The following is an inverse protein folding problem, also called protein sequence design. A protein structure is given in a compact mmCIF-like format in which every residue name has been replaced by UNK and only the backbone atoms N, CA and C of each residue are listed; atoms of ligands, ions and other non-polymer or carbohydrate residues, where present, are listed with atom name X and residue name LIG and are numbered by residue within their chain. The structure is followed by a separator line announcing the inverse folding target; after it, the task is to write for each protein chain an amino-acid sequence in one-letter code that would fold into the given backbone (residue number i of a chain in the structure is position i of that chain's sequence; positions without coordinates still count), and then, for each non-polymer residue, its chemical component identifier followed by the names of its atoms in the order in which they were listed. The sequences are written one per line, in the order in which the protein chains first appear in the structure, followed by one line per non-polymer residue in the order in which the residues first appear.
data_IF_311568183863
#
_entry.id   IF_311568183863
#
_cell.length_a   1.000
_cell.length_b   1.000
_cell.length_c   1.000
_cell.angle_alpha   90.00
_cell.angle_beta   90.00
_cell.angle_gamma   90.00
#
_symmetry.space_group_name_H-M   'P 1'
#
loop_
_entity.id
_entity.type
_entity.pdbx_description
1 polymer ?
#
# COMPACT_ATOMS: atom_id res chain seq x y z
N UNK A 1 -0.53 -13.31 13.14
CA UNK A 1 -1.62 -13.26 12.21
C UNK A 1 -2.76 -12.02 12.59
N UNK A 2 -2.38 -10.38 12.23
CA UNK A 2 -3.48 -9.74 13.03
C UNK A 2 -4.92 -9.10 11.69
N UNK A 3 -5.86 -9.77 12.29
CA UNK A 3 -6.90 -9.69 11.11
C UNK A 3 -7.36 -8.07 11.40
N UNK A 4 -7.89 -7.12 10.62
CA UNK A 4 -8.32 -6.02 10.82
C UNK A 4 -9.90 -6.04 11.35
N UNK A 5 -10.02 -4.98 12.15
CA UNK A 5 -11.27 -4.63 12.44
C UNK A 5 -12.58 -5.33 11.66
N UNK A 6 -12.40 -5.79 10.83
CA UNK A 6 -13.39 -6.63 10.10
C UNK A 6 -13.17 -8.07 9.86
N UNK A 7 -11.96 -8.62 10.41
CA UNK A 7 -11.66 -10.07 10.23
C UNK A 7 -11.42 -10.18 8.95
N UNK A 8 -11.29 -9.58 7.90
CA UNK A 8 -10.88 -10.10 6.93
C UNK A 8 -9.37 -9.70 6.08
N UNK A 9 -7.95 -10.89 5.99
CA UNK A 9 -7.33 -10.32 5.42
C UNK A 9 -7.37 -9.65 3.81
N UNK A 10 -7.02 -8.85 3.94
CA UNK A 10 -7.08 -8.08 2.55
C UNK A 10 -5.76 -8.14 1.59
N UNK A 11 -6.11 -9.13 0.40
CA UNK A 11 -5.41 -9.80 -0.42
C UNK A 11 -5.72 -8.62 -1.31
N UNK A 12 -4.40 -8.91 -2.39
CA UNK A 12 -4.70 -7.97 -3.71
C UNK A 12 -3.17 -8.82 -4.47
N UNK A 13 -4.04 -9.14 -5.90
CA UNK A 13 -3.23 -9.88 -7.27
C UNK A 13 -2.31 -9.34 -7.79
N UNK A 14 -1.21 -8.91 -8.18
CA UNK A 14 -0.41 -8.36 -9.24
C UNK A 14 0.12 -9.02 -10.02
N UNK A 15 -0.19 -9.23 -11.29
CA UNK A 15 0.51 -9.77 -12.14
C UNK A 15 1.35 -8.89 -12.67
N UNK A 16 2.78 -9.13 -12.72
CA UNK A 16 4.01 -8.13 -13.11
C UNK A 16 5.02 -9.09 -13.92
N UNK A 17 5.20 -8.12 -15.14
CA UNK A 17 5.70 -8.43 -16.36
C UNK A 17 7.17 -7.14 -16.68
N UNK A 18 8.17 -7.72 -16.31
CA UNK A 18 9.29 -7.12 -16.70
C UNK A 18 9.34 -5.93 -16.01
N UNK A 19 9.20 -6.31 -14.58
CA UNK A 19 9.12 -4.69 -13.46
C UNK A 19 7.80 -3.71 -13.77
N UNK A 20 6.85 -4.24 -14.45
CA UNK A 20 5.79 -3.22 -14.72
C UNK A 20 4.65 -4.06 -13.93
N UNK A 21 3.72 -3.18 -13.45
CA UNK A 21 2.09 -3.60 -13.27
C UNK A 21 1.45 -3.84 -14.40
N UNK A 22 1.04 -5.15 -14.81
CA UNK A 22 0.25 -5.04 -16.01
C UNK A 22 -1.28 -5.39 -15.67
N UNK A 23 -1.74 -6.01 -14.51
CA UNK A 23 -2.89 -5.98 -13.78
C UNK A 23 -2.86 -6.16 -12.36
N UNK A 24 -4.05 -5.91 -11.97
CA UNK A 24 -4.44 -5.95 -10.31
C UNK A 24 -5.92 -6.53 -10.56
N UNK A 25 -6.09 -7.73 -9.12
CA UNK A 25 -7.23 -8.57 -9.08
C UNK A 25 -7.05 -8.75 -7.76
N UNK A 26 -8.36 -8.94 -7.08
CA UNK A 26 -8.92 -9.60 -5.93
C UNK A 26 -8.90 -11.09 -6.06
N UNK A 27 -8.84 -11.55 -6.95
CA UNK A 27 -8.54 -13.54 -7.20
C UNK A 27 -7.74 -13.27 -8.98
N UNK A 28 -7.20 -14.50 -8.61
CA UNK A 28 -5.81 -14.79 -9.84
C UNK A 28 -6.52 -16.37 -9.59
N UNK A 29 -7.31 -16.85 -10.80
CA UNK A 29 -7.53 -18.03 -11.18
C UNK A 29 -5.67 -18.97 -10.87
N UNK A 30 -5.58 -20.00 -10.14
CA UNK A 30 -4.51 -20.37 -9.82
C UNK A 30 -3.39 -19.79 -8.79
N UNK A 31 -3.80 -18.76 -8.28
CA UNK A 31 -3.04 -18.21 -7.08
C UNK A 31 -2.01 -17.63 -7.75
N UNK A 32 -0.80 -16.54 -6.85
CA UNK A 32 0.15 -16.22 -6.61
C UNK A 32 1.31 -17.12 -7.14
N UNK A 33 2.22 -16.27 -7.75
CA UNK A 33 3.25 -17.41 -8.10
C UNK A 33 3.92 -17.26 -6.66
N UNK A 34 4.04 -15.62 -6.02
CA UNK A 34 4.72 -15.75 -4.75
C UNK A 34 3.42 -14.76 -3.98
N UNK A 35 3.37 -14.81 -2.75
CA UNK A 35 2.57 -14.04 -1.46
C UNK A 35 3.63 -13.62 -0.92
N UNK A 36 3.17 -12.11 -0.01
CA UNK A 36 4.14 -11.45 0.46
C UNK A 36 3.01 -10.67 1.51
N UNK A 37 3.76 -11.02 2.71
CA UNK A 37 2.62 -11.02 3.68
C UNK A 37 3.14 -10.14 4.97
N UNK A 38 2.98 -9.12 5.63
CA UNK A 38 3.11 -8.13 6.88
C UNK A 38 1.66 -7.75 7.34
N UNK A 39 2.13 -7.35 8.74
CA UNK A 39 1.17 -6.82 9.38
C UNK A 39 0.68 -5.51 8.54
N UNK A 40 -0.66 -4.77 8.57
CA UNK A 40 -1.41 -3.72 8.22
C UNK A 40 -0.19 -2.05 8.20
N UNK A 41 0.16 -2.62 9.46
CA UNK A 41 1.28 -1.17 9.93
C UNK A 41 2.44 -1.60 9.00
N UNK A 42 2.97 -2.61 8.64
CA UNK A 42 4.12 -2.29 8.28
C UNK A 42 4.45 -1.70 6.64
N UNK A 43 3.22 -2.41 5.77
CA UNK A 43 2.66 -2.10 4.71
C UNK A 43 2.19 -0.17 4.57
N UNK A 44 1.67 0.35 6.09
CA UNK A 44 1.08 1.87 5.74
C UNK A 44 3.14 2.08 6.01
N UNK A 45 3.46 2.26 7.12
CA UNK A 45 5.19 2.57 7.27
C UNK A 45 6.12 2.26 5.75
N UNK A 46 5.88 1.29 5.17
CA UNK A 46 6.75 0.94 3.69
C UNK A 46 6.45 2.44 2.90
N UNK A 47 4.82 2.28 2.90
CA UNK A 47 4.51 3.38 1.97
C UNK A 47 4.68 4.74 2.03
N UNK A 48 4.82 5.33 3.47
CA UNK A 48 4.38 6.52 3.85
C UNK A 48 6.04 6.78 4.44
N UNK A 49 7.08 5.56 4.68
CA UNK A 49 8.30 6.17 5.12
C UNK A 49 9.23 6.71 3.95
N UNK A 50 10.16 7.99 4.59
CA UNK A 50 10.97 8.80 3.33
C UNK A 50 11.70 7.62 2.19
N UNK A 51 11.79 6.93 2.64
CA UNK A 51 13.19 5.90 1.87
C UNK A 51 12.42 4.62 1.65
N UNK A 52 12.68 4.10 0.74
CA UNK A 52 12.25 3.06 -0.37
C UNK A 52 13.01 2.02 0.48
N UNK A 53 12.97 1.56 1.43
CA UNK A 53 13.64 0.51 2.39
C UNK A 53 13.31 -0.90 2.53
N UNK A 54 12.28 -1.29 1.07
CA UNK A 54 11.55 -2.38 1.43
C UNK A 54 12.29 -3.77 1.42
N UNK A 55 13.63 -3.47 0.82
CA UNK A 55 15.19 -4.78 1.05
C UNK A 55 15.33 -5.12 2.28
N UNK A 56 15.57 -3.84 3.05
CA UNK A 56 16.11 -3.62 4.00
C UNK A 56 14.83 -4.20 5.31
N UNK A 57 14.03 -4.25 4.85
CA UNK A 57 13.04 -4.57 6.03
C UNK A 57 12.35 -6.00 5.28
N UNK A 58 12.91 -7.13 4.59
CA UNK A 58 12.42 -7.74 4.08
C UNK A 58 13.34 -8.48 4.47
N UNK A 59 14.76 -8.73 4.59
CA UNK A 59 15.96 -9.13 5.14
C UNK A 59 15.91 -9.27 6.53
N UNK A 60 15.19 -8.22 7.40
CA UNK A 60 14.93 -8.37 8.71
C UNK A 60 13.88 -8.79 8.96
N UNK A 61 12.93 -9.48 8.13
CA UNK A 61 12.20 -10.24 8.41
C UNK A 61 10.69 -9.67 8.81
N UNK A 62 10.37 -8.63 8.17
CA UNK A 62 9.32 -7.53 8.56
C UNK A 62 8.48 -8.44 7.63
N UNK A 63 9.12 -9.12 6.70
CA UNK A 63 7.47 -10.18 5.60
C UNK A 63 7.73 -10.78 5.36
N UNK A 64 6.67 -12.10 5.53
CA UNK A 64 6.34 -13.23 5.44
C UNK A 64 6.60 -13.38 4.03
N UNK A 65 7.08 -14.39 2.91
CA UNK A 65 6.77 -14.68 2.02
C UNK A 65 6.60 -15.90 1.64
N UNK A 66 5.77 -17.12 0.99
CA UNK A 66 5.24 -18.56 0.37
C UNK A 66 5.69 -17.99 -1.01
N UNK A 67 6.46 -19.46 -1.43
CA UNK A 67 6.07 -19.06 -2.99
C UNK A 67 7.43 -19.58 -3.67
N UNK A 68 7.98 -19.06 -4.43
CA UNK A 68 9.50 -19.00 -4.98
C UNK A 68 10.15 -17.75 -4.96
N UNK A 69 10.66 -18.06 -3.51
CA UNK A 69 11.90 -16.67 -2.57
C UNK A 69 12.64 -16.04 -3.73
N UNK A 70 13.22 -16.27 -5.05
CA UNK A 70 13.99 -15.12 -5.46
C UNK A 70 13.06 -14.37 -6.03
N UNK A 71 11.56 -14.17 -6.30
CA UNK A 71 10.82 -13.11 -7.13
C UNK A 71 10.40 -12.25 -5.97
N UNK A 72 10.75 -12.16 -4.97
CA UNK A 72 10.84 -10.75 -4.30
C UNK A 72 11.47 -9.73 -4.49
N UNK A 73 12.57 -10.53 -5.26
CA UNK A 73 13.56 -9.26 -6.01
C UNK A 73 13.16 -8.64 -7.09
N UNK A 74 12.08 -9.26 -7.92
CA UNK A 74 11.64 -8.70 -8.76
C UNK A 74 10.45 -7.48 -8.76
N UNK A 75 10.10 -7.39 -6.83
CA UNK A 75 9.31 -6.79 -6.47
C UNK A 75 10.03 -5.43 -6.48
N UNK A 76 11.28 -5.08 -6.03
CA UNK A 76 11.82 -3.95 -5.93
C UNK A 76 10.66 -2.45 -6.96
N UNK A 77 10.72 -2.86 -8.09
CA UNK A 77 10.30 -1.82 -9.18
C UNK A 77 8.55 -1.70 -9.15
N UNK A 78 8.19 -2.66 -9.05
CA UNK A 78 6.51 -2.76 -8.74
C UNK A 78 6.45 -2.28 -7.26
N UNK A 79 6.82 -2.09 -6.14
CA UNK A 79 7.08 -1.66 -5.03
C UNK A 79 7.29 0.08 -4.95
N UNK A 80 8.09 0.68 -6.14
CA UNK A 80 8.03 1.85 -6.21
C UNK A 80 7.49 2.76 -6.64
N UNK A 81 7.04 2.15 -7.79
CA UNK A 81 5.54 2.48 -8.31
C UNK A 81 4.61 2.19 -7.38
N UNK A 82 4.04 1.30 -6.42
CA UNK A 82 3.12 1.29 -5.56
C UNK A 82 2.94 2.19 -4.49
N UNK A 83 4.22 2.48 -4.02
CA UNK A 83 4.42 3.72 -3.17
C UNK A 83 4.32 5.19 -3.79
N UNK A 84 4.79 5.45 -4.99
CA UNK A 84 4.69 6.52 -5.56
C UNK A 84 3.27 6.57 -6.34
N UNK A 85 2.15 5.89 -6.37
CA UNK A 85 0.62 6.03 -6.90
C UNK A 85 -0.23 6.44 -5.35
N UNK A 86 0.53 5.44 -4.02
CA UNK A 86 -0.28 5.52 -2.64
C UNK A 86 0.11 6.76 -1.95
N UNK A 87 0.94 7.76 -2.38
CA UNK A 87 1.41 8.78 -2.30
C UNK A 87 0.91 10.23 -2.78
N UNK A 88 0.40 9.50 -4.32
CA UNK A 88 -0.09 10.46 -5.05
C UNK A 88 -1.70 10.43 -4.30
N UNK A 89 -2.34 9.59 -4.31
CA UNK A 89 -3.62 9.61 -3.89
C UNK A 89 -4.26 9.59 -2.38
N UNK A 90 -3.36 9.77 -1.55
CA UNK A 90 -3.00 10.11 -0.49
C UNK A 90 -3.26 11.94 -0.02
N UNK A 91 -2.53 12.38 -1.17
CA UNK A 91 -2.17 13.55 -1.25
C UNK A 91 -3.50 14.10 -1.60
N UNK A 92 -3.98 13.64 -2.76
CA UNK A 92 -5.18 14.40 -3.51
C UNK A 92 -6.32 13.96 -2.73
N UNK A 93 -6.20 12.59 -1.60
CA UNK A 93 -7.20 12.92 -0.86
C UNK A 93 -7.79 13.43 0.36
N UNK A 94 -6.28 13.92 0.62
CA UNK A 94 -5.77 15.17 1.70
C UNK A 94 -6.55 16.33 1.61
N UNK A 95 -5.90 16.72 -0.11
CA UNK A 95 -6.05 18.37 -0.80
C UNK A 95 -8.25 18.32 -1.12
N UNK A 96 -8.47 17.08 -1.30
CA UNK A 96 -10.06 16.90 -1.62
C UNK A 96 -10.80 17.31 -0.01
N UNK A 97 -10.50 16.38 1.20
CA UNK A 97 -10.68 16.55 2.27
C UNK A 97 -10.88 18.17 3.49
N UNK A 98 -9.48 18.81 2.62
CA UNK A 98 -9.24 20.29 3.03
C UNK A 98 -10.32 21.13 1.96
N UNK A 99 -10.35 21.31 1.42
CA UNK A 99 -11.19 21.84 0.15
C UNK A 99 -13.05 21.42 0.46
N UNK A 100 -13.37 20.21 0.85
CA UNK A 100 -14.88 20.47 1.99
C UNK A 100 -14.64 20.19 3.11
N UNK A 101 -14.40 21.28 3.72
CA UNK A 101 -14.17 22.11 5.32
C UNK A 101 -15.17 23.16 4.68
N UNK A 102 -15.82 23.04 4.94
CA UNK A 102 -17.04 24.63 4.91
C UNK A 102 -16.34 25.45 5.88
N UNK A 103 -16.13 26.36 5.15
CA UNK A 103 -15.94 28.15 5.85
C UNK A 103 -17.01 28.02 6.97
N UNK A 104 -16.65 27.65 7.97
CA UNK A 104 -17.34 28.27 8.88
C UNK A 104 -16.34 29.45 9.63
N UNK A 105 -17.25 30.49 8.35
CA UNK A 105 -17.13 32.24 8.15
C UNK A 105 -18.14 32.37 9.08
N UNK A 106 -17.63 33.69 10.02
CA UNK A 106 -18.17 34.25 11.30
C UNK A 106 -19.40 34.72 10.76
N UNK A 107 -20.72 34.75 12.01
CA UNK A 107 -21.23 35.61 12.67
C UNK A 107 -20.99 36.19 14.07
N UNK A 108 -20.21 37.55 13.74
CA UNK A 108 -19.75 38.25 14.59
C UNK A 108 -21.02 38.91 14.79
N UNK A 109 -21.57 39.57 16.47
CA UNK A 109 -22.05 40.33 16.54
C UNK A 109 -23.61 40.58 16.31
N UNK A 110 -23.97 40.70 17.62
CA UNK A 110 -25.61 41.97 17.92
C UNK A 110 -25.89 41.37 19.09
N UNK A 111 -25.60 42.21 20.38
CA UNK A 111 -25.95 43.24 21.14
C UNK A 111 -26.77 42.68 22.26
#
# INVERSE_FOLDING_TARGET
CCLDGSGHNREVHLRIYRGRIIDISRRVPGGATFTLRAPASTWVDLVFGEHHDFMRRAIRGEFSSAGDGYEYLRLTKPLDILVTHARAAANDRRRAQNDTSPLTGGREARS
#
